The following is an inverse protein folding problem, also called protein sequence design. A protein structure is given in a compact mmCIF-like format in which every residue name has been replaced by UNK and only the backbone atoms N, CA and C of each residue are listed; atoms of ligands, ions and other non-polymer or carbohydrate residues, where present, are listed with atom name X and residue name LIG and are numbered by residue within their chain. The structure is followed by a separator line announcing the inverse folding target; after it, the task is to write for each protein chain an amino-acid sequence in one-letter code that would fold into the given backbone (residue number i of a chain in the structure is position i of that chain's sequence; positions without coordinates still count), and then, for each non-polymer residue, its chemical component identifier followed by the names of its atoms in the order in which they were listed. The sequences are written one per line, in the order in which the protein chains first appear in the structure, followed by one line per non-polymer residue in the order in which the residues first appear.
data_IF_995074471612
#
_entry.id   IF_995074471612
#
_cell.length_a   1.000
_cell.length_b   1.000
_cell.length_c   1.000
_cell.angle_alpha   90.00
_cell.angle_beta   90.00
_cell.angle_gamma   90.00
#
_symmetry.space_group_name_H-M   'P 1'
#
loop_
_entity.id
_entity.type
_entity.pdbx_description
1 polymer ?
#
# COMPACT_ATOMS: atom_id res chain seq x y z
N UNK A 1 4.60 40.08 2.47
CA UNK A 1 4.68 39.20 1.37
C UNK A 1 5.07 37.98 1.15
N UNK A 2 6.41 37.42 1.23
CA UNK A 2 7.20 36.30 1.69
C UNK A 2 6.88 35.24 2.61
N UNK A 3 6.25 35.74 3.56
CA UNK A 3 5.89 35.46 4.92
C UNK A 3 4.68 34.76 5.08
N UNK A 4 3.96 35.50 4.06
CA UNK A 4 2.78 35.00 4.10
C UNK A 4 2.18 33.64 3.33
N UNK A 5 3.15 34.01 2.01
CA UNK A 5 3.35 32.96 1.11
C UNK A 5 3.46 31.55 2.01
N UNK A 6 4.54 31.54 2.76
CA UNK A 6 5.47 30.57 3.31
C UNK A 6 4.42 29.93 4.45
N UNK A 7 3.66 30.75 5.33
CA UNK A 7 2.40 30.39 5.72
C UNK A 7 1.07 29.38 5.25
N UNK A 8 1.41 29.96 3.77
CA UNK A 8 -0.22 29.10 3.07
C UNK A 8 0.31 27.81 2.41
N UNK A 9 1.89 28.27 2.32
CA UNK A 9 2.27 26.50 2.19
C UNK A 9 2.15 25.74 2.90
N UNK A 10 2.18 26.04 4.14
CA UNK A 10 2.61 24.86 5.39
C UNK A 10 1.51 24.54 5.40
N UNK A 11 0.65 25.85 5.90
CA UNK A 11 -0.97 24.92 5.51
C UNK A 11 -1.53 24.26 4.94
N UNK A 12 -1.16 24.53 3.20
CA UNK A 12 -1.24 23.36 2.49
C UNK A 12 -0.80 21.67 2.43
N UNK A 13 0.79 21.88 3.19
CA UNK A 13 1.42 20.98 3.36
C UNK A 13 1.00 20.19 4.62
N UNK A 14 0.01 20.44 5.32
CA UNK A 14 0.15 20.14 7.21
C UNK A 14 -1.33 19.70 6.36
N UNK A 15 -2.16 20.14 5.90
CA UNK A 15 -3.39 19.69 5.34
C UNK A 15 -3.50 18.57 4.54
N UNK A 16 -2.80 18.43 3.37
CA UNK A 16 -2.21 17.21 2.77
C UNK A 16 -2.04 15.92 2.86
N UNK A 17 -1.10 16.12 4.20
CA UNK A 17 -0.39 15.03 4.77
C UNK A 17 -1.58 14.59 6.40
N UNK A 18 -2.34 15.24 6.66
CA UNK A 18 -3.60 14.95 7.24
C UNK A 18 -4.76 14.15 6.30
N UNK A 19 -4.98 14.62 5.13
CA UNK A 19 -5.93 13.88 4.68
C UNK A 19 -5.92 12.48 4.09
N UNK A 20 -4.30 12.12 4.32
CA UNK A 20 -3.55 10.97 3.34
C UNK A 20 -3.94 9.69 3.61
N UNK A 21 -4.45 9.90 5.18
CA UNK A 21 -5.39 8.57 5.62
C UNK A 21 -6.81 8.38 6.29
N UNK A 22 -7.64 8.28 5.17
CA UNK A 22 -9.19 7.92 4.64
C UNK A 22 -9.45 7.11 5.05
N UNK A 23 -9.02 5.67 5.39
CA UNK A 23 -9.09 4.19 5.47
C UNK A 23 -8.66 3.95 7.15
N UNK A 24 -9.66 3.43 7.78
CA UNK A 24 -9.44 2.97 9.58
C UNK A 24 -8.77 1.17 9.67
N UNK A 25 -8.12 1.22 7.95
CA UNK A 25 -7.67 0.15 7.97
C UNK A 25 -6.37 -0.04 7.72
N UNK A 26 -5.64 -1.30 7.98
CA UNK A 26 -4.27 -1.12 7.59
C UNK A 26 -3.66 -1.35 6.25
N UNK A 27 -2.76 -0.89 5.59
CA UNK A 27 -2.60 -0.60 3.95
C UNK A 27 -1.20 -1.71 3.84
N UNK A 28 -1.27 -1.95 2.36
CA UNK A 28 0.52 -3.08 2.54
C UNK A 28 1.76 -2.03 3.33
N UNK A 29 2.12 -3.28 4.41
CA UNK A 29 3.21 -2.84 5.08
C UNK A 29 3.00 -2.12 6.29
N UNK A 30 1.75 -2.09 7.05
CA UNK A 30 1.32 -1.97 8.07
C UNK A 30 1.16 -2.92 8.96
N UNK A 31 1.54 -2.55 10.31
CA UNK A 31 1.64 -3.28 11.59
C UNK A 31 0.40 -4.20 11.65
N UNK A 32 -0.07 -5.90 11.90
CA UNK A 32 -1.17 -6.18 12.10
C UNK A 32 -0.52 -7.59 13.13
N UNK A 33 -2.14 -8.14 13.42
CA UNK A 33 -2.19 -9.01 14.37
C UNK A 33 -2.71 -10.21 14.01
N UNK A 34 -4.25 -9.73 13.21
CA UNK A 34 -4.98 -10.40 12.83
C UNK A 34 -5.45 -10.09 11.20
N UNK A 35 -6.29 -10.59 10.10
CA UNK A 35 -6.62 -10.46 9.04
C UNK A 35 -7.60 -9.00 9.30
N UNK A 36 -8.29 -8.75 9.78
CA UNK A 36 -9.00 -7.65 10.39
C UNK A 36 -8.65 -6.28 10.63
N UNK A 37 -7.58 -6.78 10.77
CA UNK A 37 -6.51 -5.17 11.02
C UNK A 37 -6.27 -4.66 9.71
N UNK A 38 -6.12 -5.26 8.45
CA UNK A 38 -5.97 -5.21 6.97
C UNK A 38 -7.16 -4.48 6.22
N UNK A 39 -7.12 -4.13 5.12
CA UNK A 39 -7.80 -3.38 4.43
C UNK A 39 -8.35 -4.73 3.35
N UNK A 40 -9.53 -4.30 2.53
CA UNK A 40 -9.97 -5.89 1.81
C UNK A 40 -9.05 -6.07 0.72
N UNK A 41 -8.77 -7.42 0.89
CA UNK A 41 -7.96 -8.21 -0.18
C UNK A 41 -6.42 -8.11 0.11
N UNK A 42 -6.35 -7.57 1.23
CA UNK A 42 -4.56 -7.52 1.67
C UNK A 42 -4.96 -8.64 3.54
N UNK A 43 -4.34 -9.35 3.54
CA UNK A 43 -4.02 -10.30 4.40
C UNK A 43 -3.09 -10.30 5.93
N UNK A 44 -2.69 -10.37 6.89
CA UNK A 44 -2.10 -10.30 7.75
C UNK A 44 -1.21 -11.32 7.45
N UNK A 45 0.38 -11.17 7.03
CA UNK A 45 1.29 -12.36 6.86
C UNK A 45 1.92 -12.54 8.74
N UNK A 46 1.44 -13.79 8.69
CA UNK A 46 1.84 -14.10 10.37
C UNK A 46 3.16 -14.15 10.75
N UNK A 47 4.07 -14.24 9.83
CA UNK A 47 5.60 -14.09 10.36
C UNK A 47 6.24 -12.94 10.36
N UNK A 48 5.84 -11.90 9.88
CA UNK A 48 5.47 -10.61 9.16
C UNK A 48 5.21 -9.76 10.11
N UNK A 49 4.13 -10.19 10.67
CA UNK A 49 3.15 -8.91 11.27
C UNK A 49 2.72 -7.96 10.55
N UNK A 50 2.83 -8.06 9.37
CA UNK A 50 2.68 -6.86 8.26
C UNK A 50 1.25 -7.37 7.44
N UNK A 51 0.31 -6.40 6.93
CA UNK A 51 -0.37 -6.67 5.73
C UNK A 51 0.44 -6.57 4.49
N UNK A 52 0.03 -8.01 3.61
CA UNK A 52 0.21 -8.10 2.22
C UNK A 52 -0.93 -8.68 1.38
N UNK A 53 -0.71 -7.87 0.76
CA UNK A 53 -1.41 -8.61 -0.34
C UNK A 53 -1.64 -9.82 -1.08
N UNK A 54 -2.58 -10.37 -1.10
CA UNK A 54 -2.59 -11.81 -1.83
C UNK A 54 -2.70 -11.76 -2.98
N UNK A 55 -1.39 -12.41 -3.56
CA UNK A 55 -1.28 -12.32 -5.23
C UNK A 55 -1.65 -14.03 -5.55
N UNK A 56 -2.86 -14.42 -6.58
CA UNK A 56 -3.17 -15.47 -6.63
C UNK A 56 -2.40 -15.64 -7.79
N UNK A 57 -1.55 -17.48 -8.07
CA UNK A 57 -1.03 -17.79 -8.98
C UNK A 57 -1.57 -17.19 -10.59
N UNK A 58 -2.52 -16.78 -10.73
CA UNK A 58 -3.11 -16.65 -12.04
C UNK A 58 -2.41 -15.23 -12.25
N UNK A 59 -2.46 -14.24 -11.33
CA UNK A 59 -2.17 -12.61 -11.37
C UNK A 59 -0.24 -12.86 -11.26
N UNK A 60 -0.02 -13.79 -10.40
CA UNK A 60 1.92 -14.01 -10.46
C UNK A 60 1.89 -14.32 -11.72
N UNK A 61 1.09 -14.70 -12.32
CA UNK A 61 1.80 -15.32 -13.27
C UNK A 61 1.35 -14.41 -14.89
N UNK A 62 0.40 -13.16 -14.85
CA UNK A 62 0.23 -12.30 -15.52
C UNK A 62 1.18 -11.76 -15.32
N UNK A 63 1.51 -10.90 -14.13
CA UNK A 63 2.49 -10.01 -13.41
C UNK A 63 4.16 -10.80 -14.47
N UNK A 64 4.57 -11.74 -13.91
CA UNK A 64 5.33 -12.38 -14.77
C UNK A 64 5.67 -12.24 -15.95
N UNK A 65 4.74 -12.68 -17.15
CA UNK A 65 4.52 -12.36 -18.61
C UNK A 65 4.85 -11.19 -18.57
N UNK A 66 4.25 -9.78 -17.96
CA UNK A 66 4.40 -8.85 -18.77
C UNK A 66 5.83 -7.82 -17.78
N UNK A 67 6.46 -8.67 -17.31
CA UNK A 67 7.88 -8.39 -16.53
C UNK A 67 8.53 -9.22 -17.50
N UNK A 68 8.76 -10.14 -17.60
CA UNK A 68 9.69 -10.68 -18.45
C UNK A 68 9.46 -11.14 -20.33
N UNK A 69 8.36 -10.69 -20.56
CA UNK A 69 7.64 -10.78 -22.03
C UNK A 69 7.83 -12.35 -22.15
N UNK A 70 7.94 -13.54 -21.61
CA UNK A 70 7.62 -14.65 -21.71
C UNK A 70 6.60 -15.54 -20.71
N UNK A 71 6.05 -16.48 -21.18
CA UNK A 71 4.67 -17.39 -20.30
C UNK A 71 5.04 -18.37 -20.22
N UNK A 72 4.31 -18.98 -19.13
CA UNK A 72 5.01 -20.38 -18.88
C UNK A 72 6.31 -20.78 -17.48
N UNK A 73 6.17 -21.29 -16.87
CA UNK A 73 7.16 -21.14 -15.58
C UNK A 73 8.41 -21.89 -15.64
N UNK A 74 9.38 -20.98 -14.93
CA UNK A 74 10.77 -20.99 -15.09
C UNK A 74 11.38 -22.78 -14.53
N UNK A 75 10.63 -23.35 -14.27
CA UNK A 75 10.95 -25.34 -14.23
C UNK A 75 10.81 -26.22 -15.25
#
# INVERSE_FOLDING_TARGET
MAKLILYVFIALLAASLIMADTKSCGRHGDPCVSDSNCCENIKCHRYANRCQVQITEAELMAQREKILGRKGKDY
#
